data_IF_299176891508
#
_entry.id   IF_299176891508
#
_cell.length_a   1.000
_cell.length_b   1.000
_cell.length_c   1.000
_cell.angle_alpha   90.00
_cell.angle_beta   90.00
_cell.angle_gamma   90.00
#
_symmetry.space_group_name_H-M   'P 1'
#
loop_
_entity.id
_entity.type
_entity.pdbx_description
1 polymer ?
#
# COMPACT_ATOMS: atom_id res chain seq x y z
N UNK A 1 6.06 -4.64 -3.47
CA UNK A 1 5.80 -3.70 -2.21
C UNK A 1 5.99 -5.54 -1.57
N UNK A 2 6.84 -4.78 -0.31
CA UNK A 2 6.76 -5.72 1.35
C UNK A 2 5.55 -5.66 2.16
N UNK A 3 4.91 -6.67 2.54
CA UNK A 3 3.76 -6.35 3.92
C UNK A 3 4.88 -7.56 5.00
N UNK A 4 5.19 -6.33 6.09
CA UNK A 4 5.80 -6.92 6.92
C UNK A 4 5.44 -6.45 8.48
N UNK A 5 4.98 -7.58 9.41
CA UNK A 5 4.67 -7.17 10.67
C UNK A 5 5.49 -6.35 11.43
N UNK A 6 4.99 -6.12 12.66
CA UNK A 6 5.63 -5.48 13.80
C UNK A 6 7.10 -6.11 14.18
N UNK A 7 7.01 -7.47 14.26
CA UNK A 7 7.98 -7.82 14.32
C UNK A 7 9.79 -7.99 13.18
N UNK A 8 8.91 -7.04 11.88
CA UNK A 8 9.61 -7.53 11.13
C UNK A 8 9.50 -9.15 10.35
N UNK A 9 9.05 -9.58 10.60
CA UNK A 9 8.48 -10.77 9.81
C UNK A 9 7.88 -10.61 8.69
N UNK A 10 8.51 -10.84 6.93
CA UNK A 10 7.59 -10.73 6.45
C UNK A 10 6.34 -11.56 6.09
N UNK A 11 5.40 -10.93 6.04
CA UNK A 11 3.88 -11.98 5.88
C UNK A 11 3.33 -12.23 4.44
N UNK A 12 4.32 -10.94 3.24
CA UNK A 12 3.51 -11.20 1.61
C UNK A 12 4.23 -10.27 0.95
N UNK A 13 4.12 -10.27 -0.49
CA UNK A 13 4.42 -9.10 -1.58
C UNK A 13 3.31 -9.28 -2.27
N UNK A 14 2.84 -7.29 -2.33
CA UNK A 14 2.13 -6.86 -3.39
C UNK A 14 2.79 -7.04 -4.61
N UNK A 15 1.96 -7.67 -5.69
CA UNK A 15 3.10 -7.32 -6.75
C UNK A 15 2.39 -6.28 -8.16
N UNK A 16 2.76 -5.80 -8.52
CA UNK A 16 2.57 -4.31 -9.38
C UNK A 16 3.39 -4.69 -10.60
N UNK A 17 2.76 -4.54 -12.01
CA UNK A 17 3.75 -4.42 -13.09
C UNK A 17 5.54 -3.30 -12.58
N UNK A 18 5.46 -2.58 -12.19
CA UNK A 18 6.56 -1.91 -12.62
C UNK A 18 7.36 -1.68 -10.55
N UNK A 19 8.17 -0.89 -10.56
CA UNK A 19 9.03 -0.48 -9.62
C UNK A 19 8.59 0.67 -8.78
N UNK A 20 7.72 0.26 -7.19
CA UNK A 20 7.14 1.01 -5.84
C UNK A 20 7.90 2.10 -5.67
N UNK A 21 7.63 3.36 -5.69
CA UNK A 21 8.32 4.47 -5.76
C UNK A 21 7.73 4.97 -4.14
N UNK A 22 6.46 5.16 -3.94
CA UNK A 22 6.24 5.57 -2.59
C UNK A 22 4.21 4.62 -2.58
N UNK A 23 3.84 4.90 -1.31
CA UNK A 23 2.14 4.60 -1.31
C UNK A 23 1.72 5.29 -0.43
N UNK A 24 0.72 4.94 -0.23
CA UNK A 24 -0.31 5.82 0.76
C UNK A 24 -1.55 5.59 1.22
N UNK A 25 -2.24 5.48 2.14
CA UNK A 25 -3.62 5.05 2.18
C UNK A 25 -4.47 6.46 2.03
N UNK A 26 -5.82 6.13 1.57
CA UNK A 26 -6.44 7.20 1.31
C UNK A 26 -7.80 7.09 0.73
N UNK A 27 -9.05 7.36 0.78
CA UNK A 27 -10.23 7.33 0.90
C UNK A 27 -10.71 7.82 1.84
N UNK A 28 -12.22 8.27 2.75
CA UNK A 28 -13.16 8.59 3.67
C UNK A 28 -13.02 7.20 4.68
N UNK A 29 -12.60 5.92 4.27
CA UNK A 29 -12.52 4.77 5.19
C UNK A 29 -11.25 4.22 5.14
N UNK A 30 -9.97 4.98 4.55
CA UNK A 30 -8.24 4.67 4.57
C UNK A 30 -7.91 3.45 4.23
N UNK A 31 -9.41 2.54 3.09
CA UNK A 31 -8.85 1.38 3.04
C UNK A 31 -8.55 1.15 1.42
N UNK A 32 -8.60 2.10 0.80
CA UNK A 32 -7.74 2.17 -0.45
C UNK A 32 -5.99 2.67 -0.12
N UNK A 33 -5.13 1.55 -0.70
CA UNK A 33 -4.00 1.63 -1.14
C UNK A 33 -3.32 2.54 -2.27
N UNK A 34 -3.05 3.44 -2.49
CA UNK A 34 -2.85 3.61 -3.52
C UNK A 34 -1.11 3.98 -3.46
N UNK A 35 -0.78 3.51 -4.71
CA UNK A 35 0.41 2.70 -5.20
C UNK A 35 1.12 3.73 -6.15
N UNK A 36 2.47 4.45 -5.88
CA UNK A 36 2.68 5.09 -7.19
C UNK A 36 4.18 4.24 -7.50
N UNK A 37 4.25 4.50 -9.24
CA UNK A 37 5.98 4.06 -9.87
C UNK A 37 6.02 5.19 -10.48
N UNK A 38 7.24 4.99 -11.43
CA UNK A 38 7.42 6.20 -12.36
C UNK A 38 7.09 6.77 -13.59
N UNK A 39 6.15 5.62 -13.77
CA UNK A 39 5.15 6.21 -14.84
C UNK A 39 3.59 6.17 -14.62
N UNK A 40 2.80 5.30 -13.12
CA UNK A 40 1.41 5.03 -13.23
C UNK A 40 1.28 4.77 -11.83
N UNK A 41 0.03 5.42 -11.53
CA UNK A 41 -0.14 5.12 -10.10
C UNK A 41 -1.65 4.26 -9.97
N UNK A 42 -1.14 3.08 -9.59
CA UNK A 42 -2.22 1.93 -9.00
C UNK A 42 -3.14 2.00 -7.31
N UNK A 43 -4.34 1.33 -7.70
CA UNK A 43 -5.23 1.31 -6.28
C UNK A 43 -5.38 0.13 -6.52
N UNK A 44 -5.54 -0.12 -4.92
CA UNK A 44 -6.24 -1.56 -4.69
C UNK A 44 -6.83 -1.32 -3.60
N UNK A 45 -8.03 -2.22 -2.97
CA UNK A 45 -8.42 -2.31 -1.75
C UNK A 45 -7.83 -2.67 -1.08
N UNK A 46 -7.84 -2.64 0.87
CA UNK A 46 -7.12 -3.62 1.81
C UNK A 46 -8.46 -3.82 2.75
N UNK A 47 -8.32 -4.69 3.50
CA UNK A 47 -9.10 -5.31 4.33
C UNK A 47 -9.09 -4.47 5.78
N UNK A 48 -7.72 -3.92 5.71
CA UNK A 48 -8.05 -3.26 7.50
C UNK A 48 -7.52 -1.51 6.67
N UNK A 49 -8.03 -1.06 7.43
CA UNK A 49 -7.82 0.68 7.12
C UNK A 49 -6.32 0.97 7.48
N UNK A 50 -6.11 1.67 7.04
CA UNK A 50 -4.35 2.65 7.19
C UNK A 50 -4.63 3.58 8.17
N UNK A 51 -3.26 4.15 9.04
CA UNK A 51 -3.30 4.70 10.31
C UNK A 51 -3.91 6.31 9.94
N UNK A 52 -4.64 6.58 10.28
CA UNK A 52 -5.36 8.03 9.67
C UNK A 52 -4.42 9.00 10.08
N UNK A 53 -3.84 9.96 9.15
CA UNK A 53 -2.99 10.92 9.66
C UNK A 53 -3.64 12.10 9.45
N UNK A 54 -3.74 13.06 9.97
CA UNK A 54 -4.63 14.45 10.45
C UNK A 54 -3.27 15.50 10.50
#
# INVERSE_FOLDING_TARGET
>A
MHVIAPDGKLLGRIRISDHCTNLAWGEADWRSLYITTYHSVFRTRVNVPGIAVW
#
